data_IF_452661370958
#
_entry.id   IF_452661370958
#
_cell.length_a   1.000
_cell.length_b   1.000
_cell.length_c   1.000
_cell.angle_alpha   90.00
_cell.angle_beta   90.00
_cell.angle_gamma   90.00
#
_symmetry.space_group_name_H-M   'P 1'
#
loop_
_entity.id
_entity.type
_entity.pdbx_description
1 polymer ?
#
# COMPACT_ATOMS: atom_id res chain seq x y z
N UNK A 1 -41.86 -21.85 27.98
CA UNK A 1 -41.72 -20.26 26.92
C UNK A 1 -40.26 -20.01 27.09
N UNK A 2 -39.26 -20.50 27.95
CA UNK A 2 -38.34 -19.46 28.35
C UNK A 2 -37.09 -20.25 27.31
N UNK A 3 -37.20 -21.43 27.03
CA UNK A 3 -36.00 -21.33 26.17
C UNK A 3 -35.90 -20.91 24.89
N UNK A 4 -36.73 -20.21 24.24
CA UNK A 4 -36.66 -19.96 22.99
C UNK A 4 -35.99 -17.95 23.23
N UNK A 5 -36.40 -17.91 24.38
CA UNK A 5 -35.64 -16.56 24.98
C UNK A 5 -34.07 -16.16 25.03
N UNK A 6 -33.44 -17.35 25.31
CA UNK A 6 -31.89 -17.37 25.84
C UNK A 6 -31.49 -17.86 24.04
N UNK A 7 -31.80 -18.88 23.25
CA UNK A 7 -31.53 -19.07 22.27
C UNK A 7 -31.61 -17.99 21.05
N UNK A 8 -32.22 -17.13 20.88
CA UNK A 8 -32.25 -16.42 19.67
C UNK A 8 -31.22 -14.85 20.19
N UNK A 9 -30.72 -14.81 21.15
CA UNK A 9 -29.39 -13.81 21.54
C UNK A 9 -28.48 -14.94 21.08
N UNK A 10 -28.18 -15.51 21.51
CA UNK A 10 -27.63 -16.53 21.45
C UNK A 10 -26.85 -16.95 19.78
N UNK A 11 -27.62 -17.24 19.02
CA UNK A 11 -27.73 -17.39 17.48
C UNK A 11 -27.26 -16.27 17.13
N UNK A 12 -27.55 -14.96 17.32
CA UNK A 12 -27.54 -13.40 16.70
C UNK A 12 -26.07 -13.26 17.04
N UNK A 13 -25.35 -13.54 18.34
CA UNK A 13 -24.13 -13.52 18.86
C UNK A 13 -23.27 -13.94 18.22
N UNK A 14 -23.53 -15.27 17.62
CA UNK A 14 -22.74 -16.74 16.82
C UNK A 14 -23.02 -15.78 15.52
N UNK A 15 -23.75 -15.33 14.71
CA UNK A 15 -23.76 -14.89 13.50
C UNK A 15 -23.28 -13.74 12.94
N UNK A 16 -22.99 -12.83 14.58
CA UNK A 16 -22.30 -11.43 14.52
C UNK A 16 -20.77 -11.91 14.76
N UNK A 17 -20.19 -13.00 15.42
CA UNK A 17 -18.98 -13.58 15.13
C UNK A 17 -18.74 -13.86 13.91
N UNK A 18 -19.47 -14.18 13.88
CA UNK A 18 -18.59 -15.39 12.03
C UNK A 18 -18.72 -14.17 10.88
N UNK A 19 -19.67 -13.26 10.93
CA UNK A 19 -19.73 -12.00 10.36
C UNK A 19 -18.55 -11.18 10.22
N UNK A 20 -17.91 -11.20 11.40
CA UNK A 20 -16.77 -10.42 11.78
C UNK A 20 -15.41 -10.65 11.73
N UNK A 21 -15.51 -12.40 11.62
CA UNK A 21 -14.13 -13.07 10.95
C UNK A 21 -14.05 -12.88 9.57
N UNK A 22 -14.97 -12.92 8.60
CA UNK A 22 -15.03 -12.56 7.30
C UNK A 22 -14.52 -10.95 6.64
N UNK A 23 -14.37 -10.04 7.44
CA UNK A 23 -14.10 -8.84 7.49
C UNK A 23 -12.87 -8.89 7.52
N UNK A 24 -11.94 -8.91 7.23
CA UNK A 24 -10.23 -9.21 6.89
C UNK A 24 -10.34 -7.47 6.68
N UNK A 25 -9.20 -6.33 7.61
CA UNK A 25 -8.87 -5.32 7.47
C UNK A 25 -7.99 -4.92 6.15
N UNK A 26 -8.32 -4.36 5.57
CA UNK A 26 -7.63 -3.95 4.31
C UNK A 26 -6.61 -2.79 4.81
N UNK A 27 -5.46 -3.31 4.93
CA UNK A 27 -4.35 -1.88 4.95
C UNK A 27 -4.28 -0.85 3.57
N UNK A 28 -4.25 0.21 3.71
CA UNK A 28 -4.31 1.20 2.89
C UNK A 28 -3.34 2.67 2.89
N UNK A 29 -2.53 2.65 2.37
CA UNK A 29 -1.09 3.80 2.95
C UNK A 29 -1.46 5.03 2.30
N UNK A 30 -2.27 5.95 2.35
CA UNK A 30 -2.25 7.34 1.97
C UNK A 30 -1.39 8.08 2.16
N UNK A 31 -1.03 8.66 1.55
CA UNK A 31 -0.07 10.11 1.89
C UNK A 31 -0.55 11.11 0.95
N UNK A 32 -0.78 12.45 1.42
CA UNK A 32 -0.47 13.89 0.84
C UNK A 32 0.72 14.31 0.99
N UNK A 33 1.53 14.32 -0.20
CA UNK A 33 2.58 14.60 -0.73
C UNK A 33 2.39 16.56 -0.87
N UNK A 34 3.32 17.03 0.03
CA UNK A 34 3.46 18.66 0.10
C UNK A 34 3.84 18.91 -1.91
N UNK A 35 4.01 20.13 -1.97
CA UNK A 35 4.29 20.99 -2.96
C UNK A 35 5.96 20.86 -3.44
N UNK A 36 6.13 20.85 -2.22
CA UNK A 36 7.69 21.07 -1.66
C UNK A 36 8.48 19.60 -0.93
N UNK A 37 9.52 19.42 -1.03
CA UNK A 37 9.62 18.08 -0.35
C UNK A 37 9.54 16.40 -0.57
N UNK A 38 9.52 15.66 0.32
CA UNK A 38 9.26 14.14 -0.06
C UNK A 38 8.43 13.45 1.32
N UNK A 39 8.00 12.74 1.25
CA UNK A 39 7.59 11.80 2.17
C UNK A 39 7.54 10.44 2.29
N UNK A 40 7.96 9.25 3.22
CA UNK A 40 8.30 8.79 3.55
C UNK A 40 7.75 7.76 3.83
N UNK A 41 7.26 5.86 3.56
CA UNK A 41 7.14 5.09 4.20
C UNK A 41 8.11 4.10 4.99
N UNK A 42 8.32 3.84 6.03
CA UNK A 42 9.12 2.72 6.50
C UNK A 42 8.69 1.91 6.95
N UNK A 43 9.65 0.59 6.69
CA UNK A 43 8.70 -0.76 7.59
C UNK A 43 10.44 -1.64 7.25
N UNK A 44 10.31 -1.74 9.12
CA UNK A 44 11.40 -2.78 9.40
C UNK A 44 11.32 -4.30 8.95
N UNK A 45 11.76 -4.81 7.81
CA UNK A 45 12.00 -5.97 7.14
C UNK A 45 12.98 -7.23 7.30
N UNK A 46 12.47 -8.09 7.21
CA UNK A 46 13.28 -9.16 7.47
C UNK A 46 14.77 -9.52 5.90
N UNK A 47 15.94 -10.03 6.08
CA UNK A 47 16.57 -10.58 4.94
C UNK A 47 15.24 -11.61 3.87
N UNK A 48 15.38 -11.62 2.54
CA UNK A 48 14.81 -12.93 1.83
C UNK A 48 13.30 -12.47 2.31
N UNK A 49 12.83 -11.33 2.24
CA UNK A 49 11.50 -11.47 2.11
C UNK A 49 11.11 -10.68 1.16
N UNK A 50 10.21 -11.14 0.09
CA UNK A 50 9.60 -10.63 -1.36
C UNK A 50 8.63 -9.13 -0.49
N UNK A 51 8.88 -8.04 -1.25
CA UNK A 51 8.35 -6.92 -1.26
C UNK A 51 7.36 -6.79 -2.70
N UNK A 52 6.11 -6.23 -2.83
CA UNK A 52 5.61 -5.78 -3.42
C UNK A 52 4.52 -4.45 -2.96
N UNK A 53 4.81 -3.26 -4.32
CA UNK A 53 4.19 -2.16 -3.82
C UNK A 53 3.55 -2.12 -5.53
N UNK A 54 2.39 -1.46 -5.14
CA UNK A 54 1.36 -0.19 -6.33
C UNK A 54 1.05 1.13 -5.55
N UNK A 55 1.33 2.14 -6.32
CA UNK A 55 1.02 3.37 -5.90
C UNK A 55 0.09 3.99 -7.42
N UNK A 56 -0.83 4.71 -6.85
CA UNK A 56 -1.77 5.49 -7.99
C UNK A 56 -1.55 7.09 -7.23
N UNK A 57 -1.82 7.80 -7.87
CA UNK A 57 -1.82 9.26 -7.67
C UNK A 57 -2.84 9.71 -8.07
N UNK A 58 -4.05 10.46 -6.94
CA UNK A 58 -5.20 10.03 -7.02
C UNK A 58 -5.73 12.13 -7.22
N UNK A 59 -6.56 12.34 -8.27
CA UNK A 59 -6.61 14.06 -9.06
C UNK A 59 -7.83 13.70 -8.89
N UNK A 60 -8.83 14.53 -8.48
CA UNK A 60 -10.11 15.20 -8.88
C UNK A 60 -10.27 16.05 -10.21
N UNK A 61 -9.00 16.00 -10.34
CA UNK A 61 -9.12 17.17 -12.00
C UNK A 61 -8.32 16.39 -13.15
N UNK A 62 -9.47 15.89 -14.22
CA UNK A 62 -8.95 14.71 -15.02
C UNK A 62 -7.96 16.12 -16.12
N UNK A 63 -8.24 17.04 -16.28
CA UNK A 63 -7.66 18.13 -17.19
C UNK A 63 -5.83 18.30 -16.87
N UNK A 64 -5.58 18.18 -15.53
CA UNK A 64 -4.14 18.27 -15.34
C UNK A 64 -3.48 17.20 -14.02
N UNK A 65 -3.23 15.50 -14.30
CA UNK A 65 -3.11 14.96 -13.28
C UNK A 65 -1.48 15.28 -12.78
N UNK A 66 -1.60 15.46 -11.79
CA UNK A 66 -0.26 15.01 -10.89
C UNK A 66 0.97 13.80 -11.31
N UNK A 67 2.18 14.33 -11.93
CA UNK A 67 2.87 13.46 -11.43
C UNK A 67 3.29 13.02 -10.38
N UNK A 68 4.28 12.38 -10.11
CA UNK A 68 5.10 12.02 -8.70
C UNK A 68 6.58 11.28 -9.06
N UNK A 69 7.78 11.55 -8.34
CA UNK A 69 8.93 10.86 -8.38
C UNK A 69 8.73 10.00 -7.58
N UNK A 70 9.14 9.10 -7.61
CA UNK A 70 9.08 7.59 -6.45
C UNK A 70 10.75 7.34 -6.38
N UNK A 71 11.80 6.85 -4.87
CA UNK A 71 13.01 6.35 -4.81
C UNK A 71 12.65 4.79 -3.33
N UNK A 72 12.90 4.17 -3.96
CA UNK A 72 13.16 3.04 -2.56
C UNK A 72 14.07 2.89 -2.43
N UNK A 73 14.49 2.69 -1.01
CA UNK A 73 16.31 2.24 -0.56
C UNK A 73 15.79 1.19 0.22
N UNK A 74 17.25 0.70 0.34
CA UNK A 74 17.47 -0.23 1.64
C UNK A 74 17.92 0.15 2.59
N UNK A 75 18.08 -0.83 4.08
CA UNK A 75 18.37 0.09 5.21
C UNK A 75 20.08 0.92 5.04
N UNK A 76 21.11 0.24 4.06
CA UNK A 76 22.37 1.12 3.83
C UNK A 76 22.48 2.20 2.78
N UNK A 77 21.24 2.23 1.98
CA UNK A 77 21.00 3.67 1.63
C UNK A 77 20.95 3.08 0.00
N UNK A 78 21.18 1.50 -0.20
CA UNK A 78 21.34 1.37 -1.67
C UNK A 78 20.08 1.71 -2.50
N UNK A 79 19.46 2.20 -3.68
CA UNK A 79 18.80 2.42 -4.93
C UNK A 79 18.62 0.84 -4.98
N UNK A 80 17.07 0.64 -4.67
CA UNK A 80 16.09 -0.76 -5.38
C UNK A 80 15.30 -0.03 -5.97
N UNK A 81 14.63 0.77 -6.12
CA UNK A 81 13.47 0.99 -7.49
C UNK A 81 14.10 2.51 -7.19
N UNK A 82 13.83 3.44 -8.63
CA UNK A 82 13.30 4.92 -8.81
C UNK A 82 12.90 5.21 -10.05
N UNK A 83 11.89 5.85 -10.29
CA UNK A 83 11.28 6.53 -11.28
C UNK A 83 10.71 7.70 -11.39
N UNK A 84 10.57 8.36 -12.08
CA UNK A 84 10.10 9.78 -12.29
C UNK A 84 9.25 10.10 -12.92
N UNK A 85 8.24 11.54 -12.45
CA UNK A 85 7.19 11.99 -13.97
C UNK A 85 6.02 11.02 -13.91
N UNK A 86 5.48 9.82 -12.71
CA UNK A 86 4.46 8.52 -12.86
C UNK A 86 3.42 9.45 -12.35
N UNK A 87 2.27 8.69 -12.47
CA UNK A 87 0.75 8.66 -12.25
C UNK A 87 0.28 7.37 -11.04
N UNK A 88 0.81 6.59 -11.77
CA UNK A 88 0.74 5.51 -11.07
C UNK A 88 2.11 4.34 -11.64
N UNK A 89 2.52 3.39 -10.43
CA UNK A 89 3.71 2.61 -11.05
C UNK A 89 3.20 1.38 -9.84
N UNK A 90 4.45 0.21 -10.34
CA UNK A 90 4.73 -0.47 -9.46
C UNK A 90 6.16 -1.20 -9.19
N UNK A 91 6.30 -1.73 -8.36
CA UNK A 91 8.06 -2.60 -8.10
C UNK A 91 7.61 -3.67 -7.05
N UNK A 92 9.25 -4.21 -7.18
CA UNK A 92 9.37 -5.68 -6.54
C UNK A 92 10.58 -5.83 -6.09
N UNK A 93 10.89 -6.54 -5.02
CA UNK A 93 11.89 -6.78 -4.96
C UNK A 93 12.02 -7.56 -3.44
N UNK A 94 12.75 -8.38 -3.73
CA UNK A 94 13.33 -8.97 -2.52
C UNK A 94 14.17 -8.91 -1.95
N UNK A 95 14.17 -8.28 -0.62
CA UNK A 95 14.94 -7.71 0.54
C UNK A 95 16.54 -8.74 0.49
N UNK A 96 17.39 -8.29 0.47
CA UNK A 96 19.06 -8.67 0.27
C UNK A 96 19.47 -8.35 1.90
N UNK A 97 18.67 -7.39 2.72
CA UNK A 97 19.09 -7.35 4.05
C UNK A 97 18.54 -6.71 5.12
N UNK A 98 17.92 -7.19 6.47
CA UNK A 98 17.20 -7.03 7.43
C UNK A 98 17.07 -5.82 8.01
N UNK A 99 15.95 -4.84 7.74
CA UNK A 99 16.07 -3.35 8.44
C UNK A 99 14.96 -2.36 7.85
N UNK A 100 15.36 -1.60 7.81
CA UNK A 100 14.23 0.01 7.65
C UNK A 100 14.47 0.18 5.99
N UNK A 101 13.88 -0.70 5.19
CA UNK A 101 13.30 0.31 4.14
C UNK A 101 12.25 1.54 3.73
N UNK A 102 12.89 1.75 2.80
CA UNK A 102 12.34 2.94 2.97
C UNK A 102 11.29 3.17 1.29
N UNK A 103 10.06 3.93 1.27
CA UNK A 103 9.58 4.38 0.03
C UNK A 103 9.06 5.65 0.08
N UNK A 104 10.14 6.49 -0.69
CA UNK A 104 9.98 7.89 -0.80
C UNK A 104 9.52 8.67 -2.08
N UNK A 105 8.46 9.15 -2.03
CA UNK A 105 7.78 9.97 -2.97
C UNK A 105 7.50 11.74 -2.52
N UNK A 106 7.68 12.03 -3.89
CA UNK A 106 8.06 13.75 -4.25
C UNK A 106 7.01 13.75 -5.17
N UNK A 107 6.65 15.25 -5.17
CA UNK A 107 5.70 15.78 -6.26
C UNK A 107 7.25 16.72 -7.47
N UNK A 108 6.86 16.25 -8.48
CA UNK A 108 7.87 16.93 -9.55
C UNK A 108 7.15 18.43 -9.95
N UNK A 109 8.33 19.68 -9.77
CA UNK A 109 7.86 20.93 -9.58
C UNK A 109 7.33 21.85 -10.57
N UNK A 110 6.79 20.67 -11.93
CA UNK A 110 5.48 21.07 -12.38
C UNK A 110 4.44 21.30 -12.19
N UNK A 111 3.51 21.15 -10.67
CA UNK A 111 2.47 21.67 -10.20
C UNK A 111 1.83 22.90 -10.42
N UNK A 112 1.13 23.21 -11.31
CA UNK A 112 0.75 24.83 -11.31
C UNK A 112 -0.26 24.59 -10.30
N UNK A 113 -0.98 23.99 -10.22
CA UNK A 113 -2.07 23.55 -8.86
C UNK A 113 -1.54 24.33 -7.59
N UNK A 114 -0.44 23.75 -6.86
CA UNK A 114 -0.24 24.42 -5.83
C UNK A 114 -1.01 23.67 -4.37
N UNK A 115 -1.50 22.97 -5.13
CA UNK A 115 -2.34 22.15 -4.18
C UNK A 115 -1.46 20.77 -3.47
N UNK A 116 -1.51 20.26 -2.16
CA UNK A 116 -1.13 18.96 -2.02
C UNK A 116 -1.22 17.99 -2.80
N UNK A 117 -0.77 16.55 -3.35
CA UNK A 117 -0.49 15.28 -3.86
C UNK A 117 -1.12 14.19 -3.11
N UNK A 118 -2.34 14.16 -3.74
CA UNK A 118 -2.83 12.49 -2.85
C UNK A 118 -2.09 11.15 -3.81
N UNK A 119 -1.57 10.54 -2.68
CA UNK A 119 -0.81 9.16 -3.42
C UNK A 119 -1.42 8.11 -2.63
N UNK A 120 -2.10 6.75 -3.23
CA UNK A 120 -2.72 5.77 -2.40
C UNK A 120 -1.11 4.92 -2.80
N UNK A 121 -0.84 4.14 -1.94
CA UNK A 121 0.06 3.28 -2.15
C UNK A 121 -0.07 1.58 -1.49
N UNK A 122 -0.29 0.70 -1.81
CA UNK A 122 -0.49 -0.56 -1.82
C UNK A 122 0.84 -0.94 -1.24
N UNK A 123 1.28 -1.20 -0.38
CA UNK A 123 2.52 -1.85 0.00
C UNK A 123 2.20 -3.56 0.82
N UNK A 124 2.86 -4.41 0.06
CA UNK A 124 2.65 -6.03 0.58
C UNK A 124 4.11 -6.17 0.75
N UNK A 125 4.88 -7.39 1.98
CA UNK A 125 5.60 -7.97 2.03
C UNK A 125 5.39 -9.26 2.49
N UNK A 126 6.30 -10.31 2.32
CA UNK A 126 6.16 -11.06 2.50
C UNK A 126 4.80 -12.39 1.69
N UNK A 127 4.53 -13.17 2.68
CA UNK A 127 3.30 -14.07 2.51
C UNK A 127 1.88 -13.17 1.82
N UNK A 128 1.46 -11.89 2.09
CA UNK A 128 1.05 -10.72 1.81
C UNK A 128 1.45 -10.52 0.00
N UNK A 129 2.95 -10.60 -0.12
CA UNK A 129 3.30 -10.45 -1.59
C UNK A 129 3.34 -11.43 -2.50
N UNK A 130 3.54 -12.83 -2.12
CA UNK A 130 3.90 -14.18 -2.46
C UNK A 130 1.98 -14.30 -3.11
N UNK A 131 1.55 -13.75 -2.47
CA UNK A 131 0.14 -14.28 -2.81
C UNK A 131 -0.18 -13.74 -4.00
N UNK A 132 -0.10 -12.38 -4.26
CA UNK A 132 0.03 -11.68 -5.75
C UNK A 132 0.64 -12.73 -7.10
N UNK A 133 1.79 -13.30 -6.76
CA UNK A 133 2.67 -14.46 -7.71
C UNK A 133 1.84 -14.69 -8.27
N UNK A 134 1.18 -15.51 -7.01
CA UNK A 134 0.30 -16.99 -7.69
C UNK A 134 -0.99 -16.72 -8.39
N UNK A 135 -1.42 -15.32 -8.56
CA UNK A 135 -2.38 -14.38 -9.73
C UNK A 135 -1.98 -14.04 -10.03
N UNK A 136 -0.75 -13.18 -10.52
CA UNK A 136 -0.75 -13.15 -11.54
C UNK A 136 0.05 -13.83 -12.87
N UNK A 137 0.35 -15.65 -12.06
CA UNK A 137 0.64 -16.96 -12.77
C UNK A 137 -0.58 -17.38 -13.60
N UNK A 138 -1.30 -17.25 -13.42
CA UNK A 138 -3.04 -17.96 -13.83
C UNK A 138 -3.36 -17.14 -15.03
N UNK A 139 -2.81 -17.24 -15.95
CA UNK A 139 -2.96 -16.83 -17.51
C UNK A 139 -2.00 -17.89 -17.93
N UNK A 140 -1.81 -18.67 -18.70
CA UNK A 140 -2.18 -19.88 -20.10
C UNK A 140 -3.15 -20.62 -19.76
#
# INVERSE_FOLDING_TARGET
>A
MEHWRMILPSFLLIFTFLVTDLLRPTHAIWLNLPSTGTKCVSEEIHSNVVVLADYVVISENYTHTPTVSVKVTSPYGNNLHQKENQTTGQFAFTTAEAGNHLACFWVDGHHQGGGEVSLNLDWRTGISAKDWDSVAKKKN
#
